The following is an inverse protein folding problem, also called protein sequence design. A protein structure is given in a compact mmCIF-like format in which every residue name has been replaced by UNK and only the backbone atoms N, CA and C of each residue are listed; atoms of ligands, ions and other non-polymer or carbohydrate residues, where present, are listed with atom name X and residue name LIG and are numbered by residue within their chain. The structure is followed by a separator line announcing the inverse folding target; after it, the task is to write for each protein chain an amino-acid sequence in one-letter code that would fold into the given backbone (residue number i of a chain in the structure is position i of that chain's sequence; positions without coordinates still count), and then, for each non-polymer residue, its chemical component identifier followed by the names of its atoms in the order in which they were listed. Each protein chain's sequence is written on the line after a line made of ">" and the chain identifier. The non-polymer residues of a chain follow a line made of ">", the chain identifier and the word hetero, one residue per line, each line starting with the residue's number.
data_IF_109430609199
#
_entry.id   IF_109430609199
#
_cell.length_a   1.000
_cell.length_b   1.000
_cell.length_c   1.000
_cell.angle_alpha   90.00
_cell.angle_beta   90.00
_cell.angle_gamma   90.00
#
_symmetry.space_group_name_H-M   'P 1'
#
loop_
_entity.id
_entity.type
_entity.pdbx_description
1 polymer ?
#
# COMPACT_ATOMS: atom_id res chain seq x y z
N UNK A 1 7.90 9.51 -36.59
CA UNK A 1 9.29 10.14 -36.58
C UNK A 1 9.19 10.70 -35.44
N UNK A 2 9.64 10.53 -33.99
CA UNK A 2 11.01 10.15 -33.56
C UNK A 2 11.08 11.43 -32.62
N UNK A 3 11.50 12.15 -31.72
CA UNK A 3 12.22 11.04 -30.34
C UNK A 3 11.72 11.85 -29.25
N UNK A 4 11.73 11.18 -28.13
CA UNK A 4 12.07 11.97 -27.01
C UNK A 4 13.13 12.35 -26.57
N UNK A 5 13.59 13.70 -25.64
CA UNK A 5 14.36 13.63 -24.76
C UNK A 5 13.88 14.80 -23.23
N UNK A 6 13.56 14.05 -22.12
CA UNK A 6 13.06 14.79 -21.27
C UNK A 6 14.87 15.26 -20.61
N UNK A 7 14.84 16.41 -20.70
CA UNK A 7 15.88 17.02 -19.89
C UNK A 7 15.05 17.10 -18.29
N UNK A 8 15.29 16.18 -17.36
CA UNK A 8 15.25 16.63 -16.00
C UNK A 8 16.09 17.47 -15.46
N UNK A 9 15.86 18.76 -15.12
CA UNK A 9 16.99 19.80 -14.66
C UNK A 9 17.24 19.29 -13.00
N UNK A 10 18.26 18.83 -13.12
CA UNK A 10 19.13 18.28 -12.12
C UNK A 10 19.42 20.28 -11.72
N UNK A 11 18.58 20.51 -10.27
CA UNK A 11 19.37 21.75 -9.56
C UNK A 11 20.26 21.78 -9.04
N UNK A 12 20.97 21.37 -9.43
CA UNK A 12 22.52 22.11 -8.63
C UNK A 12 22.69 22.75 -8.08
N UNK A 13 22.19 23.53 -6.74
CA UNK A 13 22.32 24.65 -6.19
C UNK A 13 23.72 25.19 -5.94
N UNK A 14 23.92 25.89 -6.77
CA UNK A 14 25.13 26.61 -6.89
C UNK A 14 24.99 27.82 -5.35
N UNK A 15 25.79 27.08 -4.36
CA UNK A 15 26.60 27.96 -3.35
C UNK A 15 26.50 29.41 -3.18
N UNK A 16 26.94 29.99 -4.50
CA UNK A 16 27.63 30.92 -4.62
C UNK A 16 26.96 32.58 -4.66
N UNK A 17 25.46 32.35 -4.72
CA UNK A 17 24.26 33.23 -4.35
C UNK A 17 23.36 32.70 -3.84
N UNK A 18 23.72 32.26 -2.43
CA UNK A 18 22.87 32.46 -1.46
C UNK A 18 22.74 33.73 -0.86
N UNK A 19 20.93 34.75 -0.34
CA UNK A 19 21.72 35.76 0.43
C UNK A 19 20.78 35.41 2.26
N UNK A 20 21.55 35.68 2.68
CA UNK A 20 21.49 35.74 4.54
C UNK A 20 19.59 35.64 4.65
N UNK A 21 18.82 35.87 4.13
CA UNK A 21 17.30 35.49 4.18
C UNK A 21 17.21 34.27 3.68
N UNK A 22 17.47 33.46 2.76
CA UNK A 22 17.69 32.14 1.91
C UNK A 22 18.15 31.19 3.00
N UNK A 23 19.20 31.70 3.84
CA UNK A 23 19.59 31.05 4.82
C UNK A 23 18.86 30.76 5.95
N UNK A 24 18.31 32.04 6.70
CA UNK A 24 17.25 32.21 7.31
C UNK A 24 16.05 31.60 6.88
N UNK A 25 15.89 31.40 5.78
CA UNK A 25 14.50 30.64 5.50
C UNK A 25 14.78 29.35 5.39
N UNK A 26 15.82 28.78 5.21
CA UNK A 26 16.15 27.05 5.03
C UNK A 26 15.79 27.03 6.19
N UNK A 27 17.26 27.46 7.20
CA UNK A 27 17.07 27.11 9.12
C UNK A 27 15.93 27.21 9.50
N UNK A 28 14.79 28.10 8.94
CA UNK A 28 13.63 27.57 9.46
C UNK A 28 13.15 26.43 8.97
N UNK A 29 13.04 26.01 7.91
CA UNK A 29 12.60 25.00 7.40
C UNK A 29 13.40 23.55 8.02
N UNK A 30 14.47 23.59 8.36
CA UNK A 30 15.04 22.80 9.12
C UNK A 30 14.44 22.38 10.68
N UNK A 31 14.14 23.53 11.42
CA UNK A 31 13.33 23.74 12.59
C UNK A 31 12.12 23.62 12.37
N UNK A 32 11.47 23.63 11.11
CA UNK A 32 10.26 22.98 11.12
C UNK A 32 10.33 21.44 11.10
N UNK A 33 11.21 21.56 10.17
CA UNK A 33 11.49 19.91 9.81
C UNK A 33 11.48 19.16 11.38
N UNK A 34 12.56 19.59 11.86
CA UNK A 34 13.14 18.70 13.19
C UNK A 34 12.23 19.14 14.52
N UNK A 35 10.62 19.88 14.30
CA UNK A 35 9.58 19.98 14.95
C UNK A 35 8.68 19.16 15.00
N UNK A 36 9.02 18.88 13.70
CA UNK A 36 7.95 17.96 12.90
C UNK A 36 8.08 16.30 13.08
N UNK A 37 9.16 15.79 13.15
CA UNK A 37 9.81 14.77 13.57
C UNK A 37 10.04 14.72 15.22
N UNK A 38 10.40 15.57 15.65
CA UNK A 38 10.26 15.24 17.02
C UNK A 38 8.45 15.10 17.56
N UNK A 39 7.27 15.67 16.88
CA UNK A 39 6.12 15.59 16.87
C UNK A 39 5.67 14.12 16.78
N UNK A 40 6.49 13.76 15.65
CA UNK A 40 6.08 11.93 14.97
C UNK A 40 6.70 11.26 16.64
N UNK A 41 7.91 11.59 16.61
CA UNK A 41 8.52 10.60 17.64
C UNK A 41 7.38 10.27 19.56
N UNK A 42 7.17 11.79 19.43
CA UNK A 42 6.09 11.61 21.14
C UNK A 42 4.98 10.94 20.86
N UNK A 43 4.46 10.98 19.06
CA UNK A 43 2.83 10.33 18.86
C UNK A 43 3.51 9.11 18.85
N UNK A 44 4.75 8.40 18.62
CA UNK A 44 4.63 7.29 18.36
C UNK A 44 5.45 6.44 19.82
N UNK A 45 6.24 7.49 20.80
CA UNK A 45 6.49 6.65 22.42
C UNK A 45 5.14 6.56 22.82
N UNK A 46 4.26 7.83 22.36
CA UNK A 46 2.63 7.95 23.46
C UNK A 46 1.96 6.20 23.31
N UNK A 47 1.86 6.27 21.93
CA UNK A 47 1.75 4.29 21.14
C UNK A 47 2.39 3.31 21.70
N UNK A 48 3.33 3.35 21.92
CA UNK A 48 4.20 2.50 22.63
C UNK A 48 4.29 2.29 24.32
N UNK A 49 4.23 3.37 24.79
CA UNK A 49 4.06 3.21 26.53
C UNK A 49 2.60 3.08 26.65
N UNK A 50 1.62 3.51 25.81
CA UNK A 50 -0.05 3.46 26.54
C UNK A 50 -0.83 2.48 26.20
N UNK A 51 -0.61 1.28 24.71
CA UNK A 51 -0.81 1.00 24.06
C UNK A 51 -2.48 1.00 23.35
N UNK A 52 -2.57 2.40 23.56
CA UNK A 52 -3.62 2.81 23.09
C UNK A 52 -3.58 2.51 21.73
N UNK A 53 -5.05 2.38 20.66
CA UNK A 53 -5.54 2.14 19.23
C UNK A 53 -4.34 3.69 19.06
N UNK A 54 -3.75 3.58 17.75
CA UNK A 54 -3.25 5.01 16.78
C UNK A 54 -3.87 5.60 16.80
N UNK A 55 -5.49 5.71 16.46
CA UNK A 55 -6.60 6.80 15.92
C UNK A 55 -6.36 8.17 17.55
N UNK A 56 -6.29 7.64 18.31
CA UNK A 56 -6.51 8.54 19.64
C UNK A 56 -5.18 9.46 19.82
N UNK A 57 -4.17 8.90 19.19
CA UNK A 57 -2.73 9.83 19.20
C UNK A 57 -2.86 10.81 18.05
N UNK A 58 -3.00 11.10 17.40
CA UNK A 58 -3.22 11.68 15.91
C UNK A 58 -4.06 12.91 16.19
N UNK A 59 -4.40 12.91 17.32
CA UNK A 59 -4.77 14.32 17.80
C UNK A 59 -5.01 15.84 17.27
N UNK A 60 -3.61 15.86 17.05
CA UNK A 60 -3.11 17.24 17.02
C UNK A 60 -2.44 17.91 15.74
N UNK A 61 -2.07 17.23 15.05
CA UNK A 61 -1.29 18.16 13.69
C UNK A 61 -2.40 18.16 12.49
N UNK A 62 -1.89 18.63 11.36
CA UNK A 62 -2.38 18.85 10.54
C UNK A 62 -1.85 17.41 9.40
N UNK A 63 -0.82 17.00 9.82
CA UNK A 63 -0.34 15.43 9.53
C UNK A 63 -1.44 14.48 9.43
N UNK A 64 -1.90 14.56 10.82
CA UNK A 64 -2.96 13.53 11.07
C UNK A 64 -4.32 14.12 10.89
N UNK A 65 -4.58 14.78 9.60
CA UNK A 65 -5.83 15.08 9.26
C UNK A 65 -5.08 14.04 7.76
N UNK A 66 -4.34 14.58 7.09
CA UNK A 66 -3.90 13.13 5.78
C UNK A 66 -4.15 12.23 6.86
N UNK A 67 -3.20 11.99 7.68
CA UNK A 67 -2.99 10.21 8.27
C UNK A 67 -4.25 9.90 8.71
N UNK A 68 -5.21 10.60 9.07
CA UNK A 68 -6.72 9.49 9.38
C UNK A 68 -7.18 9.57 7.83
N UNK A 69 -7.06 10.45 7.07
CA UNK A 69 -7.83 10.10 5.75
C UNK A 69 -6.74 8.54 5.21
N UNK A 70 -5.82 8.76 4.83
CA UNK A 70 -4.63 7.32 4.82
C UNK A 70 -5.89 6.30 5.44
N UNK A 71 -5.70 6.21 6.96
CA UNK A 71 -6.02 5.36 7.79
C UNK A 71 -7.56 4.41 7.25
N UNK A 72 -8.65 5.86 7.05
CA UNK A 72 -9.96 5.82 6.56
C UNK A 72 -9.65 4.55 5.30
N UNK A 73 -9.16 5.10 4.17
CA UNK A 73 -9.07 4.64 3.26
C UNK A 73 -8.58 3.34 3.04
N UNK A 74 -7.42 2.91 3.83
CA UNK A 74 -6.40 1.71 3.90
C UNK A 74 -7.50 0.82 4.49
N UNK A 75 -8.69 1.18 5.67
CA UNK A 75 -9.59 0.27 6.27
C UNK A 75 -10.92 0.02 5.20
N UNK A 76 -11.22 0.65 4.57
CA UNK A 76 -12.40 0.71 3.86
C UNK A 76 -11.89 -0.28 2.75
N UNK A 77 -10.68 -0.03 2.29
CA UNK A 77 -9.82 -1.06 0.98
C UNK A 77 -9.86 -2.19 1.63
N UNK A 78 -9.64 -2.81 3.06
CA UNK A 78 -9.65 -3.75 3.35
C UNK A 78 -11.11 -4.32 3.81
N UNK A 79 -11.72 -3.75 3.97
CA UNK A 79 -13.34 -3.98 4.31
C UNK A 79 -13.67 -4.38 2.74
N UNK A 80 -13.29 -4.38 1.84
CA UNK A 80 -13.48 -4.39 0.39
C UNK A 80 -12.89 -5.73 -0.19
N UNK A 81 -11.81 -5.89 0.17
CA UNK A 81 -10.81 -7.25 0.24
C UNK A 81 -11.80 -8.09 0.85
N UNK A 82 -11.71 -7.96 2.02
CA UNK A 82 -12.72 -9.14 3.19
C UNK A 82 -14.02 -9.62 2.48
N UNK A 83 -14.59 -8.42 2.28
CA UNK A 83 -16.00 -8.98 1.73
C UNK A 83 -16.29 -9.54 0.88
N UNK A 84 -15.71 -8.92 -0.46
CA UNK A 84 -15.17 -10.02 -1.56
C UNK A 84 -14.93 -11.51 -1.49
N UNK A 85 -13.84 -11.30 -0.58
CA UNK A 85 -13.69 -12.96 -0.59
C UNK A 85 -14.39 -13.85 0.44
N UNK A 86 -14.98 -13.16 1.14
CA UNK A 86 -16.43 -13.62 1.64
C UNK A 86 -17.42 -14.20 1.15
N UNK A 87 -17.78 -12.99 -0.04
CA UNK A 87 -18.56 -13.54 -1.48
C UNK A 87 -18.26 -14.54 -2.40
N UNK A 88 -16.86 -15.32 -2.47
CA UNK A 88 -16.00 -16.31 -3.26
C UNK A 88 -16.85 -17.06 -2.10
N UNK A 89 -16.98 -17.64 -0.82
CA UNK A 89 -17.32 -18.52 -0.12
C UNK A 89 -18.66 -18.03 0.59
N UNK A 90 -19.47 -17.61 -0.22
CA UNK A 90 -21.42 -18.02 0.38
C UNK A 90 -21.69 -19.46 0.04
N UNK A 91 -22.09 -19.96 0.71
CA UNK A 91 -22.59 -21.49 1.23
C UNK A 91 -21.73 -21.83 1.96
N UNK A 92 -20.53 -21.69 2.10
CA UNK A 92 -19.25 -22.88 2.35
C UNK A 92 -18.97 -22.46 4.54
N UNK A 93 -18.88 -23.44 4.93
CA UNK A 93 -18.61 -23.73 6.53
C UNK A 93 -17.31 -22.63 7.06
N UNK A 94 -17.50 -21.82 7.99
CA UNK A 94 -16.37 -21.18 8.23
C UNK A 94 -14.34 -22.06 8.00
N UNK A 95 -14.73 -22.93 8.16
CA UNK A 95 -13.59 -23.73 8.10
C UNK A 95 -13.21 -23.77 7.26
N UNK A 96 -14.03 -24.33 6.04
CA UNK A 96 -13.26 -24.55 5.00
C UNK A 96 -13.22 -23.62 3.81
N UNK A 97 -13.40 -21.64 4.08
CA UNK A 97 -13.44 -20.94 3.64
C UNK A 97 -11.92 -20.49 3.46
N UNK A 98 -11.31 -20.85 4.14
CA UNK A 98 -9.31 -20.46 3.65
C UNK A 98 -8.77 -21.16 2.82
N UNK A 99 -9.36 -22.75 3.28
CA UNK A 99 -8.87 -23.55 1.99
C UNK A 99 -9.23 -23.62 0.66
N UNK A 100 -10.83 -23.29 0.35
CA UNK A 100 -11.08 -22.38 -0.48
C UNK A 100 -10.34 -21.10 -1.44
N UNK A 101 -10.37 -20.37 -0.44
CA UNK A 101 -9.56 -19.23 -1.01
C UNK A 101 -8.57 -19.71 -1.64
N UNK A 102 -7.38 -20.53 -0.78
CA UNK A 102 -5.94 -21.06 -0.63
C UNK A 102 -6.29 -21.86 -2.35
N UNK A 103 -6.86 -22.80 -2.47
CA UNK A 103 -6.96 -23.42 -3.36
C UNK A 103 -7.56 -23.10 -4.69
N UNK A 104 -8.23 -22.03 -4.76
CA UNK A 104 -8.27 -20.76 -5.64
C UNK A 104 -7.12 -20.32 -6.19
N UNK A 105 -6.69 -19.60 -5.36
CA UNK A 105 -5.08 -18.54 -5.69
C UNK A 105 -4.06 -19.55 -5.95
N UNK A 106 -3.71 -21.06 -5.70
CA UNK A 106 -2.66 -21.77 -6.03
C UNK A 106 -3.33 -22.26 -7.85
N UNK A 107 -4.43 -22.07 -8.22
CA UNK A 107 -5.06 -22.82 -9.49
C UNK A 107 -4.69 -21.52 -10.42
N UNK A 108 -5.31 -20.49 -10.24
CA UNK A 108 -5.54 -19.11 -10.75
C UNK A 108 -4.09 -18.69 -11.25
N UNK A 109 -3.52 -18.84 -10.06
CA UNK A 109 -1.64 -18.02 -10.10
C UNK A 109 -0.76 -19.21 -10.47
N UNK A 110 -1.48 -20.53 -10.57
CA UNK A 110 -0.26 -21.32 -10.52
C UNK A 110 0.84 -21.12 -9.70
N UNK A 111 0.74 -20.95 -7.99
CA UNK A 111 1.43 -20.98 -7.03
C UNK A 111 2.09 -22.35 -7.06
N UNK A 112 3.20 -22.38 -6.63
CA UNK A 112 4.38 -23.17 -6.03
C UNK A 112 3.49 -23.60 -4.61
N UNK A 113 2.37 -24.14 -4.35
CA UNK A 113 2.23 -24.60 -3.68
C UNK A 113 1.56 -23.74 -2.20
N UNK A 114 0.45 -24.44 -0.97
CA UNK A 114 -0.19 -24.33 -0.46
C UNK A 114 0.67 -23.22 0.66
N UNK A 115 1.64 -22.99 1.04
CA UNK A 115 2.73 -22.23 1.61
C UNK A 115 2.77 -20.88 1.14
N UNK A 116 2.44 -20.55 -0.38
CA UNK A 116 2.88 -19.69 -1.31
C UNK A 116 1.41 -18.53 -1.30
N UNK A 117 0.81 -19.65 -1.34
CA UNK A 117 -1.10 -18.95 -1.24
C UNK A 117 -1.58 -18.86 -0.04
N UNK A 118 -1.00 -19.13 1.02
CA UNK A 118 -1.05 -18.48 2.73
C UNK A 118 -0.19 -17.16 2.57
N UNK A 119 0.58 -17.16 2.46
CA UNK A 119 1.45 -15.49 2.21
C UNK A 119 0.68 -14.68 1.48
N UNK A 120 0.23 -15.49 0.46
CA UNK A 120 -0.74 -13.96 -0.55
C UNK A 120 -1.84 -13.54 0.05
N UNK A 121 -2.77 -14.72 0.61
CA UNK A 121 -4.18 -14.32 1.37
C UNK A 121 -4.02 -13.54 2.41
N UNK A 122 -2.63 -13.61 3.24
CA UNK A 122 -2.31 -12.89 4.24
C UNK A 122 -2.28 -11.44 4.15
N UNK A 123 -1.45 -11.18 2.84
CA UNK A 123 -0.82 -9.71 1.90
C UNK A 123 -2.20 -9.17 1.59
N UNK A 124 -3.12 -10.37 1.39
CA UNK A 124 -4.71 -9.76 0.42
C UNK A 124 -5.87 -9.34 1.60
N UNK A 125 -6.05 -10.03 2.90
CA UNK A 125 -6.87 -9.30 3.65
C UNK A 125 -5.95 -8.27 4.50
N UNK A 126 -4.72 -7.56 4.07
CA UNK A 126 -4.40 -6.39 4.37
C UNK A 126 -3.74 -5.47 3.76
N UNK A 127 -4.86 -5.03 2.64
CA UNK A 127 -4.03 -4.03 1.26
C UNK A 127 -3.40 -3.31 1.59
N UNK A 128 -2.60 -2.85 1.15
CA UNK A 128 -1.63 -1.07 1.59
C UNK A 128 -1.35 -1.50 2.79
N UNK A 129 -0.83 -2.33 4.01
CA UNK A 129 -0.26 -2.68 4.63
C UNK A 129 1.12 -3.02 4.63
N UNK A 130 2.04 -3.11 5.66
CA UNK A 130 3.04 -3.77 5.38
C UNK A 130 2.81 -4.41 7.05
N UNK A 131 2.92 -6.05 5.85
CA UNK A 131 2.74 -7.10 7.14
C UNK A 131 4.66 -7.67 7.13
N UNK A 132 4.52 -8.39 9.00
CA UNK A 132 6.08 -8.66 9.14
C UNK A 132 6.20 -10.04 8.19
N UNK A 133 7.72 -10.24 8.70
CA UNK A 133 7.96 -11.59 8.39
C UNK A 133 7.75 -12.95 9.18
N UNK A 134 7.69 -12.29 10.45
CA UNK A 134 6.77 -13.42 11.14
C UNK A 134 5.29 -13.74 11.15
N UNK A 135 4.28 -13.05 10.81
CA UNK A 135 3.28 -12.77 10.97
C UNK A 135 2.87 -13.72 8.95
N UNK A 136 3.90 -13.09 8.23
CA UNK A 136 3.74 -14.17 7.04
C UNK A 136 4.44 -15.71 6.84
N UNK A 137 5.32 -15.96 8.03
CA UNK A 137 5.20 -16.99 8.29
C UNK A 137 4.35 -18.27 8.87
N UNK A 138 3.67 -17.24 9.73
CA UNK A 138 2.91 -17.57 10.55
C UNK A 138 1.59 -18.44 9.44
N UNK A 139 1.33 -17.45 8.73
CA UNK A 139 0.37 -17.23 7.50
C UNK A 139 0.50 -19.07 6.77
N UNK A 140 1.80 -18.94 6.24
CA UNK A 140 2.22 -19.92 5.36
C UNK A 140 2.65 -21.29 6.21
N UNK A 141 1.81 -21.27 7.42
CA UNK A 141 2.59 -22.93 7.87
C UNK A 141 3.50 -23.20 8.35
N UNK A 142 4.35 -22.46 7.93
CA UNK A 142 5.86 -22.50 7.97
C UNK A 142 6.56 -22.92 9.42
N UNK A 143 7.68 -23.77 9.55
CA UNK A 143 7.78 -24.52 11.08
C UNK A 143 9.71 -24.15 10.75
N UNK A 144 9.92 -23.24 9.63
CA UNK A 144 11.36 -22.94 9.95
C UNK A 144 11.31 -21.76 10.35
N UNK A 145 12.38 -21.05 11.48
CA UNK A 145 12.66 -20.24 11.32
C UNK A 145 13.26 -18.70 11.19
N UNK A 146 13.81 -19.61 9.95
CA UNK A 146 14.96 -18.60 8.62
C UNK A 146 14.02 -17.62 7.78
N UNK A 147 14.52 -17.11 8.37
CA UNK A 147 13.70 -15.16 7.17
C UNK A 147 14.20 -15.73 5.77
N UNK A 148 14.69 -16.79 5.10
CA UNK A 148 14.78 -16.30 4.34
C UNK A 148 13.82 -17.31 3.28
N UNK A 149 12.83 -18.05 4.12
CA UNK A 149 11.49 -18.86 3.65
C UNK A 149 10.87 -18.03 3.06
N UNK A 150 10.16 -16.82 3.76
CA UNK A 150 9.45 -15.77 3.83
C UNK A 150 9.66 -15.28 2.12
N UNK A 151 10.92 -14.55 1.81
CA UNK A 151 11.50 -14.22 0.84
C UNK A 151 11.45 -14.96 -0.26
N UNK A 152 11.73 -16.24 -0.26
CA UNK A 152 11.89 -17.05 -1.18
C UNK A 152 10.07 -17.27 -2.06
N UNK A 153 9.11 -17.34 -1.23
CA UNK A 153 7.52 -17.22 -1.28
C UNK A 153 7.18 -15.88 -1.94
N UNK A 154 7.69 -14.78 -1.19
CA UNK A 154 7.72 -13.23 -1.98
C UNK A 154 8.29 -13.51 -3.58
N UNK A 155 9.43 -13.81 -3.63
CA UNK A 155 10.13 -14.55 -5.05
C UNK A 155 9.51 -14.65 -6.12
N UNK A 156 8.92 -16.12 -5.80
CA UNK A 156 7.81 -17.01 -6.48
C UNK A 156 6.12 -16.71 -6.92
N UNK A 157 5.97 -15.81 -5.52
CA UNK A 157 4.65 -14.43 -5.52
C UNK A 157 4.83 -14.33 -6.94
N UNK A 158 6.19 -13.01 -7.08
CA UNK A 158 6.36 -12.19 -7.86
C UNK A 158 6.21 -12.24 -9.56
N UNK A 159 6.64 -13.26 -9.39
CA UNK A 159 7.10 -14.50 -10.50
C UNK A 159 5.93 -14.78 -10.88
N UNK A 160 4.74 -15.43 -10.22
CA UNK A 160 2.94 -15.85 -10.60
C UNK A 160 2.74 -14.88 -11.14
N UNK A 161 2.55 -13.43 -10.28
CA UNK A 161 1.72 -12.24 -10.56
C UNK A 161 2.55 -11.82 -11.99
N UNK A 162 3.57 -11.40 -12.12
CA UNK A 162 4.20 -11.16 -13.60
C UNK A 162 3.66 -11.76 -14.25
N UNK A 163 3.58 -13.40 -14.02
CA UNK A 163 3.13 -14.16 -15.60
C UNK A 163 1.48 -14.05 -16.36
N UNK A 164 1.09 -13.31 -14.75
CA UNK A 164 -0.17 -13.16 -14.84
C UNK A 164 -0.92 -11.44 -15.21
N UNK A 165 0.27 -10.99 -15.59
CA UNK A 165 -0.22 -9.59 -16.33
C UNK A 165 -0.10 -8.14 -14.94
N UNK A 166 0.36 -8.45 -13.51
CA UNK A 166 0.81 -7.92 -12.68
C UNK A 166 1.76 -7.06 -13.13
N UNK A 167 1.93 -5.88 -12.34
CA UNK A 167 3.22 -5.74 -12.52
C UNK A 167 4.46 -5.74 -11.67
N UNK A 168 6.03 -5.58 -11.70
CA UNK A 168 6.68 -5.96 -10.52
C UNK A 168 6.78 -5.51 -9.39
N UNK A 169 6.13 -3.95 -8.89
CA UNK A 169 5.66 -3.80 -8.03
C UNK A 169 4.54 -3.76 -7.43
N UNK A 170 3.54 -4.85 -7.62
CA UNK A 170 2.43 -5.47 -7.05
C UNK A 170 2.42 -5.63 -5.60
N UNK A 171 4.01 -6.37 -5.27
CA UNK A 171 4.23 -6.81 -3.99
C UNK A 171 5.42 -6.02 -4.02
N UNK A 172 5.43 -5.10 -2.77
CA UNK A 172 6.43 -3.78 -2.21
C UNK A 172 7.29 -4.26 -0.95
N UNK A 173 8.83 -4.25 -1.12
CA UNK A 173 9.83 -4.36 -0.13
C UNK A 173 9.13 -3.70 1.14
N UNK A 174 9.59 -4.09 2.41
CA UNK A 174 9.65 -3.23 3.31
C UNK A 174 11.09 -3.53 4.21
N UNK A 175 11.18 -2.88 5.74
CA UNK A 175 12.43 -3.18 6.14
C UNK A 175 11.78 -4.17 6.97
N UNK A 176 12.17 -5.94 6.92
CA UNK A 176 11.65 -7.17 7.01
C UNK A 176 9.81 -7.01 7.13
N UNK A 177 9.49 -6.64 5.83
CA UNK A 177 8.29 -6.82 6.09
C UNK A 177 7.56 -6.80 4.31
N UNK A 178 6.65 -7.08 3.99
CA UNK A 178 6.38 -6.55 2.36
C UNK A 178 4.51 -6.39 2.65
N UNK A 179 4.43 -5.37 1.20
CA UNK A 179 2.88 -4.93 1.16
C UNK A 179 2.71 -5.54 -0.14
N UNK A 180 1.12 -6.13 -0.11
CA UNK A 180 0.49 -5.44 -1.56
C UNK A 180 0.31 -4.64 -1.66
N UNK A 181 0.33 -4.04 -3.12
CA UNK A 181 -0.58 -2.44 -3.18
C UNK A 181 -2.07 -2.74 -4.10
N UNK A 182 -2.74 -1.40 -2.90
CA UNK A 182 -4.44 -2.06 -3.20
C UNK A 182 -5.01 -2.18 -4.24
N UNK A 183 -4.14 -1.53 -5.44
CA UNK A 183 -4.64 -1.93 -6.72
C UNK A 183 -4.45 -3.59 -7.24
N UNK A 184 -3.62 -4.08 -6.90
CA UNK A 184 -3.00 -5.20 -7.30
C UNK A 184 -3.76 -6.01 -6.67
N UNK A 185 -4.03 -5.78 -5.24
CA UNK A 185 -5.08 -6.47 -4.26
C UNK A 185 -6.23 -6.74 -5.01
N UNK A 186 -7.03 -5.77 -5.55
CA UNK A 186 -8.31 -5.58 -6.49
C UNK A 186 -7.58 -6.84 -7.40
N UNK A 187 -7.00 -5.95 -8.15
CA UNK A 187 -6.78 -6.96 -9.61
C UNK A 187 -6.95 -8.79 -9.32
N UNK A 188 -6.40 -9.14 -8.04
CA UNK A 188 -5.99 -10.18 -7.79
C UNK A 188 -8.11 -10.83 -7.17
N UNK A 189 -8.23 -10.20 -6.61
CA UNK A 189 -9.38 -10.60 -6.02
C UNK A 189 -10.58 -10.51 -7.30
N UNK A 190 -10.56 -9.70 -8.11
CA UNK A 190 -10.72 -9.75 -9.39
C UNK A 190 -10.96 -10.83 -10.44
N UNK A 191 -9.67 -11.03 -10.23
CA UNK A 191 -9.18 -12.73 -11.25
C UNK A 191 -9.97 -13.80 -10.25
N UNK A 192 -10.09 -13.84 -9.03
CA UNK A 192 -10.50 -15.16 -8.49
C UNK A 192 -12.27 -15.23 -8.97
N UNK A 193 -13.01 -14.05 -9.79
CA UNK A 193 -14.00 -14.61 -9.94
C UNK A 193 -15.13 -13.35 -9.06
N UNK A 194 -14.51 -12.34 -8.30
CA UNK A 194 -15.12 -11.59 -7.64
C UNK A 194 -15.45 -10.11 -8.61
N UNK A 195 -16.78 -9.90 -8.87
CA UNK A 195 -16.37 -8.58 -8.83
C UNK A 195 -16.32 -6.94 -7.73
N UNK A 196 -15.55 -6.78 -7.58
CA UNK A 196 -14.90 -5.61 -6.62
C UNK A 196 -16.05 -4.41 -7.48
N UNK A 197 -16.55 -3.50 -7.01
CA UNK A 197 -16.83 -2.13 -7.95
C UNK A 197 -15.62 -1.16 -7.25
N UNK A 198 -14.92 -0.67 -8.86
CA UNK A 198 -13.79 -0.02 -8.67
C UNK A 198 -14.49 1.34 -7.71
N UNK A 199 -13.94 1.32 -6.55
CA UNK A 199 -13.87 2.92 -5.87
C UNK A 199 -13.24 3.97 -6.69
N UNK A 200 -14.18 4.64 -6.97
CA UNK A 200 -14.19 5.65 -8.18
C UNK A 200 -13.40 6.95 -7.19
N UNK A 201 -11.98 7.25 -7.69
CA UNK A 201 -11.39 9.02 -7.46
C UNK A 201 -10.61 8.99 -8.74
N UNK A 202 -11.76 9.40 -10.05
CA UNK A 202 -11.07 9.97 -10.78
C UNK A 202 -12.53 10.93 -11.19
N UNK A 203 -11.53 11.81 -10.06
CA UNK A 203 -12.66 13.36 -10.39
C UNK A 203 -11.71 14.39 -9.35
N UNK A 204 -10.99 14.91 -10.10
CA UNK A 204 -10.33 16.58 -10.08
C UNK A 204 -9.47 16.83 -11.17
N UNK A 205 -10.05 17.66 -11.77
CA UNK A 205 -8.88 18.58 -12.64
C UNK A 205 -9.47 18.19 -14.40
N UNK A 206 -9.83 18.83 -14.65
CA UNK A 206 -9.95 20.42 -15.01
C UNK A 206 -11.32 20.99 -15.08
N UNK A 207 -11.78 21.81 -14.57
CA UNK A 207 -12.94 23.10 -13.96
C UNK A 207 -12.08 23.83 -15.38
N UNK A 208 -13.19 24.49 -15.64
CA UNK A 208 -13.28 25.58 -16.51
C UNK A 208 -12.04 26.55 -17.45
N UNK A 209 -12.22 26.97 -18.55
CA UNK A 209 -12.91 28.09 -18.65
C UNK A 209 -12.82 28.93 -20.47
N UNK A 210 -13.63 28.75 -21.33
CA UNK A 210 -13.81 30.14 -22.38
C UNK A 210 -14.94 29.77 -23.02
N UNK A 211 -15.99 30.04 -22.74
CA UNK A 211 -16.33 31.60 -22.88
C UNK A 211 -17.26 31.85 -24.29
N UNK A 212 -18.85 32.22 -24.10
CA UNK A 212 -19.56 32.94 -25.04
C UNK A 212 -19.38 33.26 -25.85
N UNK A 213 -20.11 33.12 -27.54
CA UNK A 213 -20.85 34.09 -28.09
C UNK A 213 -19.95 34.02 -29.33
N UNK A 214 -20.83 33.65 -30.76
CA UNK A 214 -21.28 34.53 -31.47
C UNK A 214 -22.04 33.19 -32.68
N UNK A 215 -23.14 33.69 -32.67
CA UNK A 215 -24.38 33.22 -33.38
C UNK A 215 -25.26 34.45 -33.87
N UNK A 216 -24.61 35.01 -34.78
CA UNK A 216 -25.58 35.97 -35.79
C UNK A 216 -24.74 35.94 -36.98
#
# INVERSE_FOLDING_TARGET
>A
MGSEDKSTINQSVRLDSLTIDDLKSLEQSFLEAANSIAAVRNVLDQVIDTGAPLTKAIGASRAGAAARYALSAMTEDQADVEEALKALCRGLKTGDREEFIRQRLVDCFALEGWASAGVLLCLLRQPGQFVSHAHLADAACVLSESPNVVRVYICQLRSSLKSRGFEDGAIETGRRSYRIVPSAAFGIVNALGVSLRPTRKASMSESQSHSQAAAR
#
